data_IF_456173319594
#
_entry.id   IF_456173319594
#
_cell.length_a   1.000
_cell.length_b   1.000
_cell.length_c   1.000
_cell.angle_alpha   90.00
_cell.angle_beta   90.00
_cell.angle_gamma   90.00
#
_symmetry.space_group_name_H-M   'P 1'
#
loop_
_entity.id
_entity.type
_entity.pdbx_description
1 polymer ?
#
# COMPACT_ATOMS: atom_id res chain seq x y z
N UNK A 1 -17.13 -13.81 -60.38
CA UNK A 1 -15.47 -13.26 -61.09
C UNK A 1 -15.78 -11.73 -61.38
N UNK A 2 -14.96 -11.61 -61.63
CA UNK A 2 -14.83 -10.40 -62.44
C UNK A 2 -14.86 -8.64 -61.55
N UNK A 3 -13.53 -8.36 -60.77
CA UNK A 3 -13.33 -7.17 -60.96
C UNK A 3 -13.47 -5.84 -61.86
N UNK A 4 -13.64 -4.84 -61.61
CA UNK A 4 -13.94 -3.83 -62.40
C UNK A 4 -13.14 -2.53 -61.34
N UNK A 5 -12.13 -2.16 -61.68
CA UNK A 5 -11.77 -1.23 -61.38
C UNK A 5 -11.27 0.31 -61.99
N UNK A 6 -12.10 1.55 -62.57
CA UNK A 6 -12.08 2.18 -63.09
C UNK A 6 -11.34 3.35 -62.67
N UNK A 7 -10.45 3.49 -63.21
CA UNK A 7 -9.41 4.44 -62.93
C UNK A 7 -10.01 5.84 -63.46
N UNK A 8 -9.63 7.15 -62.21
CA UNK A 8 -9.77 8.48 -63.20
C UNK A 8 -8.64 8.79 -63.97
N UNK A 9 -8.65 9.35 -64.80
CA UNK A 9 -7.80 9.82 -66.66
C UNK A 9 -7.23 11.91 -65.58
N UNK A 10 -6.58 11.45 -65.59
CA UNK A 10 -5.36 12.90 -65.28
C UNK A 10 -5.19 13.48 -66.51
N UNK A 11 -5.67 14.74 -66.76
CA UNK A 11 -5.40 15.68 -68.00
C UNK A 11 -4.27 16.52 -68.33
N UNK A 12 -3.27 16.11 -67.87
CA UNK A 12 -2.08 17.95 -67.82
C UNK A 12 -1.79 18.72 -69.39
N UNK A 13 -2.43 19.86 -69.59
CA UNK A 13 -2.59 20.79 -70.68
C UNK A 13 -1.39 21.67 -70.28
N UNK A 14 -0.33 21.38 -71.07
CA UNK A 14 1.17 21.79 -71.55
C UNK A 14 0.77 22.30 -72.22
N UNK A 15 0.71 23.58 -72.90
CA UNK A 15 1.10 24.19 -74.72
C UNK A 15 1.99 25.53 -74.15
N UNK A 16 3.13 25.06 -75.22
CA UNK A 16 3.97 25.93 -75.45
C UNK A 16 4.21 26.25 -76.85
N UNK A 17 4.59 27.28 -77.03
CA UNK A 17 4.80 27.97 -78.66
C UNK A 17 3.88 28.99 -79.50
N UNK A 18 3.70 29.99 -79.72
CA UNK A 18 5.08 30.72 -80.06
C UNK A 18 5.13 32.35 -80.50
N UNK A 19 6.43 33.08 -80.63
CA UNK A 19 6.74 33.93 -81.15
C UNK A 19 6.45 35.17 -81.66
N UNK A 20 7.27 37.00 -81.21
CA UNK A 20 8.11 36.98 -81.00
C UNK A 20 8.33 38.53 -80.84
N UNK A 21 9.38 39.51 -80.56
CA UNK A 21 10.02 40.42 -81.22
C UNK A 21 9.86 41.45 -80.38
N UNK A 22 10.51 42.14 -79.55
CA UNK A 22 11.54 43.66 -79.46
C UNK A 22 10.63 44.66 -78.60
N UNK A 23 11.81 44.83 -77.56
CA UNK A 23 12.12 46.49 -77.26
C UNK A 23 11.28 46.91 -76.39
N UNK A 24 12.35 47.83 -75.55
CA UNK A 24 12.12 48.88 -74.73
C UNK A 24 11.31 49.43 -73.35
N UNK A 25 12.06 49.56 -72.36
CA UNK A 25 11.17 49.58 -70.90
C UNK A 25 10.84 51.03 -70.82
N UNK A 26 10.08 51.38 -70.27
CA UNK A 26 9.99 52.55 -68.77
C UNK A 26 9.31 52.59 -67.87
N UNK A 27 10.44 52.70 -66.67
CA UNK A 27 10.06 53.76 -65.46
C UNK A 27 8.79 53.45 -64.42
N UNK A 28 9.83 52.59 -63.60
CA UNK A 28 9.09 52.70 -61.82
C UNK A 28 8.40 54.22 -61.87
N UNK A 29 7.36 54.03 -60.56
CA UNK A 29 7.22 54.31 -59.42
C UNK A 29 6.70 53.22 -58.28
N UNK A 30 7.36 53.06 -57.29
CA UNK A 30 7.25 52.33 -55.67
C UNK A 30 5.84 52.58 -55.11
N UNK A 31 4.88 51.65 -54.72
CA UNK A 31 4.67 51.72 -53.76
C UNK A 31 4.05 49.97 -52.86
N UNK A 32 4.10 49.91 -52.01
CA UNK A 32 4.65 48.43 -50.81
C UNK A 32 3.27 47.54 -50.90
N UNK A 33 3.75 46.32 -51.06
CA UNK A 33 2.66 45.33 -50.60
C UNK A 33 2.24 45.28 -48.87
N UNK A 34 0.89 45.60 -48.67
CA UNK A 34 0.06 45.35 -46.56
C UNK A 34 -0.26 43.71 -46.95
N UNK A 35 0.71 43.21 -46.79
CA UNK A 35 0.54 41.91 -46.33
C UNK A 35 -0.55 41.32 -44.99
N UNK A 36 -1.35 41.15 -44.36
CA UNK A 36 -1.74 41.15 -43.49
C UNK A 36 -1.96 39.31 -43.16
N UNK A 37 -0.79 39.10 -42.12
CA UNK A 37 -0.48 38.03 -41.65
C UNK A 37 -1.50 37.72 -40.01
N UNK A 38 -2.54 37.21 -40.21
CA UNK A 38 -3.24 36.17 -38.97
C UNK A 38 -2.05 35.40 -38.35
N UNK A 39 -1.18 36.51 -37.32
CA UNK A 39 -0.53 35.86 -36.32
C UNK A 39 -1.20 34.52 -35.34
N UNK A 40 -0.27 33.48 -35.16
CA UNK A 40 -0.71 31.97 -34.66
C UNK A 40 0.32 32.01 -33.36
N UNK A 41 0.15 32.96 -32.33
CA UNK A 41 1.02 32.73 -31.34
C UNK A 41 0.26 33.25 -29.81
N UNK A 42 -0.62 32.65 -29.29
CA UNK A 42 -1.25 32.36 -28.15
C UNK A 42 -1.37 31.48 -27.28
N UNK A 43 -1.68 30.14 -28.16
CA UNK A 43 -1.95 28.89 -27.86
C UNK A 43 -0.47 27.95 -27.13
N UNK A 44 0.17 28.01 -27.78
CA UNK A 44 1.94 27.82 -27.35
C UNK A 44 1.99 28.14 -26.00
N UNK A 45 1.88 29.36 -25.59
CA UNK A 45 2.51 29.79 -24.38
C UNK A 45 1.48 28.94 -22.94
N UNK A 46 0.22 28.84 -23.11
CA UNK A 46 -0.76 28.21 -22.48
C UNK A 46 -0.51 26.54 -22.44
N UNK A 47 -0.06 25.95 -23.51
CA UNK A 47 0.49 24.57 -23.45
C UNK A 47 1.80 24.34 -22.83
N UNK A 48 2.73 25.40 -22.90
CA UNK A 48 3.99 25.72 -21.85
C UNK A 48 3.40 25.35 -20.58
N UNK A 49 2.63 26.57 -19.97
CA UNK A 49 2.31 26.48 -18.69
C UNK A 49 1.38 25.79 -18.12
N UNK A 50 1.04 25.10 -18.95
CA UNK A 50 0.03 23.71 -18.84
C UNK A 50 1.11 21.89 -18.35
N UNK A 51 1.81 22.27 -19.12
CA UNK A 51 2.98 21.09 -19.31
C UNK A 51 4.18 21.27 -17.65
N UNK A 52 4.16 22.47 -17.72
CA UNK A 52 4.92 23.10 -16.35
C UNK A 52 4.43 22.97 -15.03
N UNK A 53 2.86 23.53 -15.04
CA UNK A 53 2.17 22.82 -13.98
C UNK A 53 1.51 21.38 -13.95
N UNK A 54 1.48 20.25 -15.03
CA UNK A 54 1.56 18.71 -14.90
C UNK A 54 2.42 18.40 -13.97
N UNK A 55 3.98 19.11 -14.45
CA UNK A 55 5.48 18.40 -14.17
C UNK A 55 5.29 18.47 -12.48
N UNK A 56 4.65 20.09 -12.53
CA UNK A 56 4.87 20.58 -10.58
C UNK A 56 4.07 20.12 -9.85
N UNK A 57 2.94 18.76 -10.53
CA UNK A 57 2.08 18.11 -9.81
C UNK A 57 2.07 16.54 -9.95
N UNK A 58 2.85 16.09 -10.69
CA UNK A 58 3.52 15.06 -10.51
C UNK A 58 4.75 15.08 -9.39
N UNK A 59 5.73 15.91 -9.35
CA UNK A 59 6.98 16.23 -8.30
C UNK A 59 6.41 15.94 -7.42
N UNK A 60 5.18 16.87 -6.82
CA UNK A 60 4.33 17.39 -5.69
C UNK A 60 4.03 15.88 -5.57
N UNK A 61 3.34 15.00 -6.36
CA UNK A 61 2.64 13.56 -5.65
C UNK A 61 3.41 12.55 -5.59
N UNK A 62 4.79 12.36 -6.47
CA UNK A 62 5.90 11.43 -6.18
C UNK A 62 6.45 12.11 -5.04
N UNK A 63 6.89 12.80 -4.40
CA UNK A 63 7.59 13.56 -3.14
C UNK A 63 6.70 13.35 -2.09
N UNK A 64 5.18 13.40 -2.11
CA UNK A 64 3.84 12.43 -1.18
C UNK A 64 3.90 11.16 -1.07
N UNK A 65 3.62 10.31 -2.31
CA UNK A 65 4.16 9.02 -2.29
C UNK A 65 5.45 8.62 -2.04
N UNK A 66 6.04 8.91 -1.72
CA UNK A 66 7.75 8.66 -1.42
C UNK A 66 8.09 8.67 -0.09
N UNK A 67 7.54 10.23 0.99
CA UNK A 67 7.34 10.27 2.02
C UNK A 67 5.97 9.44 2.63
N UNK A 68 4.69 8.74 2.23
CA UNK A 68 3.88 8.05 2.38
C UNK A 68 4.50 6.85 2.53
N UNK A 69 5.19 6.03 1.20
CA UNK A 69 5.89 5.12 1.27
C UNK A 69 7.35 4.79 2.52
N UNK A 70 7.74 5.66 2.73
CA UNK A 70 8.85 5.53 3.75
C UNK A 70 8.29 5.72 4.79
N UNK A 71 7.30 6.20 5.36
CA UNK A 71 6.82 6.07 6.62
C UNK A 71 5.57 4.75 6.76
N UNK A 72 5.28 4.46 5.50
CA UNK A 72 4.36 3.06 5.81
C UNK A 72 5.42 1.58 6.04
N UNK A 73 6.39 2.42 5.40
CA UNK A 73 7.86 1.04 5.37
C UNK A 73 7.82 1.17 7.00
N UNK A 74 8.48 2.05 7.80
CA UNK A 74 8.75 2.16 9.11
C UNK A 74 7.65 1.70 9.93
N UNK A 75 6.71 2.10 9.85
CA UNK A 75 5.59 1.40 10.38
C UNK A 75 5.39 -0.24 10.10
N UNK A 76 5.97 -0.77 9.32
CA UNK A 76 6.21 -2.29 8.80
C UNK A 76 6.68 -2.79 9.75
N UNK A 77 8.10 -2.48 9.60
CA UNK A 77 9.15 -2.73 10.53
C UNK A 77 9.21 -2.69 11.86
N UNK A 78 7.97 -1.73 12.36
CA UNK A 78 8.00 -0.94 13.93
C UNK A 78 6.34 -3.05 14.26
N UNK A 79 5.98 -3.01 13.35
CA UNK A 79 5.21 -4.00 13.64
C UNK A 79 5.96 -5.24 13.54
N UNK A 80 6.35 -5.41 12.73
CA UNK A 80 7.92 -6.85 12.93
C UNK A 80 7.88 -6.78 14.34
N UNK A 81 8.97 -6.15 14.21
CA UNK A 81 9.96 -5.49 15.58
C UNK A 81 8.89 -6.26 16.85
N UNK A 82 8.11 -5.65 16.65
CA UNK A 82 6.82 -5.70 18.19
C UNK A 82 6.43 -7.25 18.13
N UNK A 83 6.00 -8.01 16.85
CA UNK A 83 5.83 -9.80 16.80
C UNK A 83 6.93 -10.34 17.02
N UNK A 84 7.88 -10.21 16.45
CA UNK A 84 8.99 -10.53 16.41
C UNK A 84 9.61 -10.97 18.27
N UNK A 85 9.43 -9.46 18.80
CA UNK A 85 9.62 -10.14 20.36
C UNK A 85 8.60 -10.36 21.30
N UNK A 86 6.98 -10.91 20.48
CA UNK A 86 5.82 -11.51 21.16
C UNK A 86 6.53 -12.77 20.75
N UNK A 87 7.16 -13.30 19.89
CA UNK A 87 7.49 -14.48 19.56
C UNK A 87 8.08 -15.16 20.04
N UNK A 88 9.31 -14.40 20.94
CA UNK A 88 10.21 -15.00 21.54
C UNK A 88 9.97 -15.37 23.36
N UNK A 89 9.00 -14.45 23.45
CA UNK A 89 8.45 -14.63 24.91
C UNK A 89 7.38 -15.79 24.98
N UNK A 90 7.17 -16.57 23.64
CA UNK A 90 6.22 -17.66 23.73
C UNK A 90 7.06 -18.73 24.59
N UNK A 91 6.57 -19.66 24.81
CA UNK A 91 6.82 -21.30 25.54
C UNK A 91 5.79 -22.27 24.97
N UNK A 92 6.05 -23.36 24.19
CA UNK A 92 5.34 -23.96 23.56
C UNK A 92 5.39 -25.47 23.92
N UNK A 93 4.55 -25.99 24.75
CA UNK A 93 4.63 -27.07 25.20
C UNK A 93 3.67 -28.21 23.85
N UNK A 94 4.86 -29.00 24.07
CA UNK A 94 4.32 -30.39 22.89
C UNK A 94 3.52 -31.18 23.65
N UNK A 95 2.53 -31.34 23.94
CA UNK A 95 1.77 -32.29 25.16
C UNK A 95 1.13 -33.74 23.75
N UNK A 96 1.93 -34.39 23.98
CA UNK A 96 1.50 -35.91 23.03
C UNK A 96 0.19 -36.32 23.54
N UNK A 97 -1.17 -35.49 22.44
CA UNK A 97 -2.48 -36.14 22.47
C UNK A 97 -2.56 -37.54 21.73
N UNK A 98 -3.02 -38.57 22.07
CA UNK A 98 -3.11 -39.87 21.01
C UNK A 98 -4.13 -39.34 20.31
N UNK A 99 -4.17 -38.38 19.68
CA UNK A 99 -5.59 -38.04 18.61
C UNK A 99 -5.24 -37.38 17.38
N UNK A 100 -5.33 -37.67 15.64
CA UNK A 100 -3.80 -37.12 14.89
C UNK A 100 -4.14 -35.56 14.76
N UNK A 101 -5.03 -35.03 15.51
CA UNK A 101 -4.19 -33.08 15.55
C UNK A 101 -3.23 -32.90 16.75
N UNK A 102 -1.82 -32.87 16.51
CA UNK A 102 -0.99 -32.17 17.19
C UNK A 102 -1.12 -30.87 17.46
N UNK A 103 -2.25 -30.67 18.57
CA UNK A 103 -2.22 -28.99 19.18
C UNK A 103 -1.09 -28.84 19.39
N UNK A 104 -0.61 -27.51 19.35
CA UNK A 104 0.76 -27.24 19.72
C UNK A 104 0.03 -25.82 20.98
N UNK A 105 -0.12 -25.86 22.14
CA UNK A 105 -0.10 -24.66 22.73
C UNK A 105 0.87 -24.26 23.23
N UNK A 106 0.98 -22.88 22.47
CA UNK A 106 1.97 -21.82 23.36
C UNK A 106 1.18 -20.71 23.96
N UNK A 107 2.12 -20.41 25.30
CA UNK A 107 1.71 -19.26 26.20
C UNK A 107 3.00 -18.64 26.14
N UNK A 108 2.27 -17.08 26.87
CA UNK A 108 3.51 -16.44 27.03
C UNK A 108 4.09 -16.69 28.18
N UNK A 109 5.64 -16.86 28.27
CA UNK A 109 6.57 -16.66 29.54
C UNK A 109 6.24 -16.48 30.64
N UNK A 110 6.18 -17.63 31.57
CA UNK A 110 5.98 -18.07 33.60
C UNK A 110 4.33 -18.21 33.12
N UNK A 111 3.49 -18.20 31.84
CA UNK A 111 2.46 -19.18 32.22
C UNK A 111 2.22 -20.70 32.12
N UNK A 112 1.56 -21.31 32.05
CA UNK A 112 1.74 -23.06 32.46
C UNK A 112 0.30 -22.77 31.06
N UNK A 113 0.50 -23.93 30.25
CA UNK A 113 -0.19 -24.55 29.32
C UNK A 113 -1.37 -25.62 29.45
N UNK A 114 -2.61 -25.70 29.26
CA UNK A 114 -2.94 -27.02 29.00
C UNK A 114 -4.31 -27.11 28.63
N UNK A 115 -4.55 -27.56 27.36
CA UNK A 115 -5.53 -27.72 26.58
C UNK A 115 -5.38 -26.97 25.32
N UNK A 116 -6.06 -26.19 25.04
CA UNK A 116 -5.78 -24.66 24.70
C UNK A 116 -6.16 -23.50 25.04
N UNK A 117 -5.78 -23.33 26.69
CA UNK A 117 -5.94 -22.24 27.75
C UNK A 117 -4.02 -22.03 28.09
N UNK A 118 -3.89 -20.61 28.73
CA UNK A 118 -2.78 -20.56 29.37
C UNK A 118 -3.11 -19.73 30.84
N UNK A 119 -2.53 -20.37 31.62
CA UNK A 119 -2.88 -20.20 32.82
C UNK A 119 -1.52 -19.32 34.09
N UNK A 120 -1.96 -18.68 34.16
CA UNK A 120 -1.14 -17.84 35.23
C UNK A 120 -1.15 -17.52 37.07
N UNK A 121 -0.39 -18.24 37.82
CA UNK A 121 -0.08 -17.98 38.91
C UNK A 121 0.39 -16.62 39.56
N UNK A 122 -0.27 -15.68 39.90
CA UNK A 122 0.30 -14.62 40.97
C UNK A 122 0.72 -15.30 42.08
N UNK A 123 1.86 -14.33 42.47
CA UNK A 123 3.06 -14.52 43.79
C UNK A 123 2.57 -13.85 44.61
N UNK A 124 1.50 -13.05 45.01
CA UNK A 124 0.86 -11.83 45.93
C UNK A 124 -0.22 -12.54 45.82
N UNK A 125 0.53 -13.16 47.35
CA UNK A 125 -0.32 -14.02 48.38
C UNK A 125 -1.10 -13.13 49.30
N UNK A 126 -1.67 -11.75 49.16
CA UNK A 126 -1.60 -11.04 50.19
C UNK A 126 -2.83 -9.77 49.55
N UNK A 127 -3.29 -9.98 48.25
CA UNK A 127 -4.15 -9.44 46.89
C UNK A 127 -5.34 -9.41 47.53
N UNK A 128 -6.13 -8.87 47.28
CA UNK A 128 -7.71 -8.88 47.61
C UNK A 128 -8.09 -9.63 46.09
N UNK A 129 -9.61 -9.93 46.13
CA UNK A 129 -10.13 -10.54 45.16
C UNK A 129 -10.65 -9.45 44.35
N UNK A 130 -10.60 -8.46 44.49
CA UNK A 130 -10.82 -6.76 43.34
C UNK A 130 -9.50 -6.50 42.72
N UNK A 131 -8.38 -6.49 43.48
CA UNK A 131 -7.07 -6.52 43.11
C UNK A 131 -6.41 -7.60 42.11
N UNK A 132 -6.62 -8.56 42.65
CA UNK A 132 -6.58 -10.10 41.78
C UNK A 132 -7.33 -9.98 40.07
N UNK A 133 -8.90 -9.65 40.20
CA UNK A 133 -9.29 -9.69 38.84
C UNK A 133 -8.69 -7.99 38.26
N UNK A 134 -8.31 -7.26 38.75
CA UNK A 134 -7.81 -6.12 38.19
C UNK A 134 -6.53 -6.45 37.84
N UNK A 135 -5.76 -7.08 38.57
CA UNK A 135 -4.50 -7.64 37.91
C UNK A 135 -4.78 -8.51 36.72
N UNK A 136 -5.67 -9.26 36.50
CA UNK A 136 -5.48 -10.22 35.28
C UNK A 136 -6.25 -9.53 34.17
N UNK A 137 -7.15 -8.47 34.53
CA UNK A 137 -7.55 -7.85 33.20
C UNK A 137 -6.94 -6.96 32.65
N UNK A 138 -5.89 -6.14 33.77
CA UNK A 138 -3.96 -5.79 32.90
C UNK A 138 -3.07 -6.69 32.41
N UNK A 139 -3.38 -7.73 32.55
CA UNK A 139 -2.34 -9.00 31.48
C UNK A 139 -3.68 -9.30 30.45
N UNK A 140 -4.74 -8.60 30.24
CA UNK A 140 -5.43 -9.22 28.82
C UNK A 140 -6.07 -10.58 29.36
N UNK A 141 -6.55 -11.25 30.08
CA UNK A 141 -7.10 -12.27 31.58
C UNK A 141 -7.95 -11.95 31.88
N UNK A 142 -8.55 -13.17 32.26
CA UNK A 142 -9.79 -13.05 33.51
C UNK A 142 -9.30 -14.02 34.88
N UNK A 143 -9.71 -14.07 36.30
CA UNK A 143 -9.52 -14.84 37.14
C UNK A 143 -10.11 -16.33 37.05
N UNK A 144 -9.08 -17.44 37.12
CA UNK A 144 -9.52 -18.54 36.51
C UNK A 144 -11.27 -19.18 37.23
N UNK A 145 -12.05 -19.39 35.86
CA UNK A 145 -13.33 -20.81 36.21
C UNK A 145 -12.50 -21.92 35.75
N UNK A 146 -12.90 -22.57 36.54
CA UNK A 146 -12.71 -24.16 36.35
C UNK A 146 -14.32 -24.70 35.17
N UNK A 147 -13.97 -25.53 34.25
CA UNK A 147 -14.73 -25.72 33.86
C UNK A 147 -14.64 -27.23 33.73
N UNK A 148 -13.83 -28.42 33.78
CA UNK A 148 -13.62 -29.85 33.54
C UNK A 148 -12.76 -30.08 34.88
N UNK A 149 -12.97 -31.98 35.43
CA UNK A 149 -12.56 -32.37 36.39
C UNK A 149 -10.94 -32.27 35.86
N UNK A 150 -10.88 -32.55 34.70
CA UNK A 150 -9.13 -32.82 34.46
C UNK A 150 -8.22 -31.30 34.34
N UNK A 151 -8.75 -30.11 34.11
CA UNK A 151 -8.65 -28.68 34.41
C UNK A 151 -8.26 -28.48 35.73
N UNK A 152 -9.28 -28.84 36.83
CA UNK A 152 -9.12 -28.76 37.86
C UNK A 152 -7.96 -29.54 38.42
N UNK A 153 -7.84 -30.93 38.32
CA UNK A 153 -6.47 -31.75 38.37
C UNK A 153 -5.24 -31.26 37.79
N UNK A 154 -5.17 -30.32 36.82
CA UNK A 154 -4.00 -29.75 36.00
C UNK A 154 -3.47 -28.77 36.96
N UNK A 155 -4.74 -27.86 37.60
CA UNK A 155 -4.37 -26.50 38.71
C UNK A 155 -3.77 -26.76 40.01
N UNK A 156 -4.10 -28.20 40.18
CA UNK A 156 -3.62 -28.62 41.69
C UNK A 156 -2.54 -28.87 41.64
N UNK A 157 -1.80 -29.09 40.08
CA UNK A 157 -0.55 -29.78 40.05
C UNK A 157 0.51 -28.23 39.78
N UNK A 158 -0.07 -27.11 39.52
CA UNK A 158 0.90 -26.06 39.28
C UNK A 158 0.75 -24.95 40.46
N UNK A 159 -0.50 -24.94 41.40
CA UNK A 159 -0.52 -24.34 42.63
C UNK A 159 0.06 -25.00 43.81
N UNK A 160 0.31 -23.68 44.78
CA UNK A 160 1.45 -24.26 45.97
C UNK A 160 0.85 -25.15 47.16
N UNK A 161 1.03 -25.57 47.30
CA UNK A 161 0.32 -26.40 48.74
C UNK A 161 0.69 -25.59 50.41
N UNK A 162 -1.20 -25.16 50.32
CA UNK A 162 -0.64 -24.12 51.72
C UNK A 162 -0.79 -22.42 51.21
N UNK A 163 -1.26 -22.55 50.15
CA UNK A 163 -1.45 -20.66 49.68
C UNK A 163 -2.96 -21.11 49.52
N UNK A 164 -3.76 -19.95 49.77
CA UNK A 164 -4.78 -19.41 49.55
C UNK A 164 -4.76 -18.67 48.07
N UNK A 165 -5.79 -19.37 47.21
CA UNK A 165 -6.20 -18.36 45.77
C UNK A 165 -7.55 -18.43 45.65
N UNK A 166 -7.96 -17.32 45.06
CA UNK A 166 -9.43 -16.63 44.33
C UNK A 166 -9.55 -17.17 42.96
#
# INVERSE_FOLDING_TARGET
>A
MDSEITYAEVRIKNESNSLGTYSECPAVPREKPTHHPSKPGSRSLLFTSLMVFLLLLTIAFLGSFIIYFQKYSQLLEEKKALTDKTLDDLNCTKNVSLTEDKACSCCLKGWKSFGSYCYFTSTDSKATWDESKEKCSRMGAHLLVIHSQDEQDFINTILNIGTDYF
#
